data_IF_811129949088
#
_entry.id   IF_811129949088
#
_cell.length_a   1.000
_cell.length_b   1.000
_cell.length_c   1.000
_cell.angle_alpha   90.00
_cell.angle_beta   90.00
_cell.angle_gamma   90.00
#
_symmetry.space_group_name_H-M   'P 1'
#
loop_
_entity.id
_entity.type
_entity.pdbx_description
1 polymer ?
#
# COMPACT_ATOMS: atom_id res chain seq x y z
N UNK A 1 28.92 13.91 -8.98
CA UNK A 1 27.57 13.85 -7.58
C UNK A 1 25.96 13.87 -8.15
N UNK A 2 25.85 12.36 -8.05
CA UNK A 2 24.69 12.03 -8.81
C UNK A 2 23.64 12.68 -7.51
N UNK A 3 22.39 13.07 -7.74
CA UNK A 3 21.50 13.36 -6.88
C UNK A 3 20.66 11.68 -6.50
N UNK A 4 20.81 11.82 -5.44
CA UNK A 4 19.58 10.69 -4.54
C UNK A 4 18.78 10.04 -5.62
N UNK A 5 18.72 9.00 -5.99
CA UNK A 5 17.37 8.58 -6.62
C UNK A 5 16.05 8.62 -5.80
N UNK A 6 15.53 9.87 -6.59
CA UNK A 6 13.84 9.78 -6.16
C UNK A 6 13.63 8.26 -6.02
N UNK A 7 13.32 8.06 -4.81
CA UNK A 7 12.95 6.73 -4.90
C UNK A 7 11.08 6.85 -5.26
N UNK A 8 10.85 6.11 -6.67
CA UNK A 8 9.71 6.54 -6.82
C UNK A 8 8.75 5.85 -6.23
N UNK A 9 8.34 7.06 -5.09
CA UNK A 9 7.29 6.35 -3.90
C UNK A 9 5.83 5.83 -4.96
N UNK A 10 5.61 4.65 -5.10
CA UNK A 10 4.71 4.17 -6.15
C UNK A 10 3.61 5.10 -5.83
N UNK A 11 2.87 5.67 -6.97
CA UNK A 11 1.88 6.53 -6.77
C UNK A 11 0.70 5.80 -6.39
N UNK A 12 0.57 6.12 -5.09
CA UNK A 12 -0.62 5.68 -4.56
C UNK A 12 -1.91 5.48 -5.48
N UNK A 13 -2.04 4.57 -6.47
CA UNK A 13 -3.61 4.81 -6.98
C UNK A 13 -3.89 3.87 -6.47
N UNK A 14 -5.52 4.31 -6.50
CA UNK A 14 -6.54 3.35 -6.12
C UNK A 14 -6.69 1.94 -6.46
N UNK A 15 -5.63 1.89 -7.70
CA UNK A 15 -5.95 0.45 -8.72
C UNK A 15 -4.93 -0.59 -7.27
N UNK A 16 -4.34 0.45 -7.29
CA UNK A 16 -2.45 -0.51 -6.44
C UNK A 16 -2.97 -0.83 -5.24
N UNK A 17 -4.21 -0.15 -4.43
CA UNK A 17 -4.30 -0.22 -3.02
C UNK A 17 -5.11 -1.26 -3.16
N UNK A 18 -6.16 -1.35 -4.15
CA UNK A 18 -7.49 -2.44 -4.35
C UNK A 18 -6.47 -3.73 -4.59
N UNK A 19 -5.66 -3.49 -5.72
CA UNK A 19 -4.98 -4.84 -5.96
C UNK A 19 -4.38 -5.77 -4.64
N UNK A 20 -3.64 -4.92 -3.76
CA UNK A 20 -2.74 -5.28 -2.66
C UNK A 20 -4.02 -5.68 -1.44
N UNK A 21 -4.81 -4.81 -1.63
CA UNK A 21 -6.19 -5.65 -0.20
C UNK A 21 -6.36 -6.97 -0.98
N UNK A 22 -6.94 -7.05 -2.23
CA UNK A 22 -7.66 -8.61 -3.13
C UNK A 22 -6.06 -9.26 -2.88
N UNK A 23 -5.09 -9.56 -2.75
CA UNK A 23 -3.92 -10.13 -2.45
C UNK A 23 -3.64 -10.69 -1.25
N UNK A 24 -4.02 -9.64 -0.22
CA UNK A 24 -3.80 -9.91 1.07
C UNK A 24 -4.69 -10.99 1.32
N UNK A 25 -5.83 -10.10 1.15
CA UNK A 25 -7.48 -11.41 1.51
C UNK A 25 -7.18 -13.14 0.87
N UNK A 26 -6.26 -12.68 -0.12
CA UNK A 26 -6.20 -14.46 -0.47
C UNK A 26 -5.31 -14.73 -0.25
N UNK A 27 -4.17 -13.87 0.60
CA UNK A 27 -3.33 -14.96 1.40
C UNK A 27 -3.64 -14.98 2.85
N UNK A 28 -4.21 -14.14 3.11
CA UNK A 28 -4.43 -14.57 5.04
C UNK A 28 -5.97 -14.33 5.45
N UNK A 29 -6.74 -14.39 4.35
CA UNK A 29 -7.79 -14.23 4.34
C UNK A 29 -8.39 -12.72 4.71
N UNK A 30 -10.01 -12.44 4.46
CA UNK A 30 -10.51 -11.58 4.40
C UNK A 30 -10.80 -10.93 6.00
N UNK A 31 -10.81 -11.98 7.13
CA UNK A 31 -11.03 -11.55 8.27
C UNK A 31 -9.14 -10.94 8.83
N UNK A 32 -8.18 -11.56 8.09
CA UNK A 32 -7.23 -10.46 8.63
C UNK A 32 -6.48 -9.48 7.95
N UNK A 33 -7.44 -8.80 6.48
CA UNK A 33 -7.20 -7.65 5.78
C UNK A 33 -7.43 -6.49 7.20
N UNK A 34 -6.33 -5.82 7.53
CA UNK A 34 -6.31 -4.60 8.09
C UNK A 34 -5.60 -3.58 7.16
N UNK A 35 -5.83 -2.22 7.32
CA UNK A 35 -5.57 -0.93 7.05
C UNK A 35 -3.74 -1.17 7.26
N UNK A 36 -3.40 -1.71 8.33
CA UNK A 36 -2.22 -1.73 8.67
C UNK A 36 -1.36 -2.66 7.91
N UNK A 37 -1.85 -3.61 7.86
CA UNK A 37 -1.22 -5.04 6.55
C UNK A 37 -1.32 -4.18 5.52
N UNK A 38 -2.29 -3.29 5.10
CA UNK A 38 -2.32 -3.14 3.59
C UNK A 38 -1.23 -1.93 2.74
N UNK A 39 -0.93 -1.22 4.42
CA UNK A 39 -0.37 -0.15 4.24
C UNK A 39 1.53 -0.51 4.48
N UNK A 40 1.84 -2.00 5.07
CA UNK A 40 2.84 -2.80 5.11
C UNK A 40 2.92 -3.19 3.75
N UNK A 41 1.52 -3.92 2.84
CA UNK A 41 2.16 -4.62 1.97
C UNK A 41 2.27 -3.41 0.60
N UNK A 42 2.16 -2.40 0.69
CA UNK A 42 1.80 -1.17 -0.30
C UNK A 42 3.50 -0.72 0.08
N UNK A 43 3.83 -0.73 0.97
CA UNK A 43 5.47 -0.12 1.24
C UNK A 43 5.26 1.60 1.66
N UNK A 44 4.13 1.84 2.54
CA UNK A 44 3.35 3.00 2.01
C UNK A 44 3.07 3.46 3.61
N UNK A 45 3.50 4.63 3.97
CA UNK A 45 3.54 5.07 5.54
C UNK A 45 1.64 5.36 5.43
N UNK A 46 1.13 4.14 6.30
CA UNK A 46 -0.27 4.10 6.75
C UNK A 46 -0.91 5.91 6.64
N UNK A 47 -0.34 6.80 6.88
CA UNK A 47 -1.27 8.04 6.94
C UNK A 47 -1.29 8.37 5.02
N UNK A 48 -0.97 8.06 4.03
CA UNK A 48 -1.18 8.22 3.14
C UNK A 48 -2.49 7.55 2.77
N UNK A 49 -2.68 6.27 3.69
CA UNK A 49 -4.07 6.08 3.30
C UNK A 49 -4.94 6.42 3.92
N UNK A 50 -5.18 7.01 4.41
CA UNK A 50 -6.47 7.88 5.51
C UNK A 50 -6.79 9.14 4.44
N UNK A 51 -5.58 9.82 3.68
CA UNK A 51 -6.01 10.79 2.54
C UNK A 51 -7.01 10.20 1.06
N UNK A 52 -7.22 8.95 0.78
CA UNK A 52 -7.49 8.23 -0.26
C UNK A 52 -9.08 7.76 -0.20
N UNK A 53 -9.47 8.01 1.34
CA UNK A 53 -10.53 6.88 1.87
C UNK A 53 -11.92 8.17 1.92
#
# INVERSE_FOLDING_TARGET
MQPPAARSRPRLTRTAVIAAAVDLADRDGIDALTMRKLAQAIGVEAMSLYHHV
#
